data_IF_921987844379
#
_entry.id   IF_921987844379
#
_cell.length_a   1.000
_cell.length_b   1.000
_cell.length_c   1.000
_cell.angle_alpha   90.00
_cell.angle_beta   90.00
_cell.angle_gamma   90.00
#
_symmetry.space_group_name_H-M   'P 1'
#
loop_
_entity.id
_entity.type
_entity.pdbx_description
1 polymer ?
#
# COMPACT_ATOMS: atom_id res chain seq x y z
N UNK A 1 8.58 -12.06 7.45
CA UNK A 1 8.77 -11.50 6.37
C UNK A 1 9.28 -10.38 5.66
N UNK A 2 9.22 -9.08 6.08
CA UNK A 2 9.75 -7.96 6.37
C UNK A 2 10.82 -7.22 7.07
N UNK A 3 11.30 -8.21 8.13
CA UNK A 3 12.55 -8.50 9.02
C UNK A 3 13.72 -7.06 8.61
N UNK A 4 13.69 -7.39 7.16
CA UNK A 4 14.82 -6.58 6.48
C UNK A 4 14.58 -5.02 5.95
N UNK A 5 13.23 -4.80 6.13
CA UNK A 5 12.96 -3.30 5.67
C UNK A 5 14.06 -2.14 6.06
N UNK A 6 14.30 -2.57 7.32
CA UNK A 6 14.98 -1.16 7.99
C UNK A 6 16.90 -1.32 7.31
N UNK A 7 16.94 -2.20 6.20
CA UNK A 7 18.19 -1.99 5.73
C UNK A 7 17.58 -1.63 4.14
N UNK A 8 16.86 -1.08 3.82
CA UNK A 8 16.47 -0.85 2.12
C UNK A 8 17.08 0.71 2.17
N UNK A 9 16.49 1.08 3.21
CA UNK A 9 17.26 2.94 3.15
C UNK A 9 17.61 3.14 4.58
N UNK A 10 18.75 3.98 4.80
CA UNK A 10 19.15 4.66 5.36
C UNK A 10 17.55 5.57 6.61
N UNK A 11 16.46 5.86 6.21
CA UNK A 11 15.78 6.61 6.81
C UNK A 11 14.50 5.13 7.29
N UNK A 12 14.49 3.96 7.16
CA UNK A 12 13.50 3.07 6.81
C UNK A 12 13.41 3.09 8.57
N UNK A 13 14.25 3.10 9.01
CA UNK A 13 14.28 2.42 10.92
C UNK A 13 13.22 3.80 11.58
N UNK A 14 12.85 5.11 10.89
CA UNK A 14 12.30 6.61 11.34
C UNK A 14 11.11 6.17 10.56
N UNK A 15 10.74 5.88 9.48
CA UNK A 15 9.62 6.18 8.96
C UNK A 15 8.97 4.56 9.55
N UNK A 16 9.94 3.71 9.93
CA UNK A 16 8.45 2.40 10.42
C UNK A 16 8.27 2.58 12.10
N UNK A 17 9.36 3.83 12.43
CA UNK A 17 8.90 4.18 14.05
C UNK A 17 7.53 4.19 14.65
N UNK A 18 6.96 4.66 14.13
CA UNK A 18 5.25 4.87 14.43
C UNK A 18 3.99 4.08 14.22
N UNK A 19 4.75 2.67 13.71
CA UNK A 19 4.12 1.54 13.14
C UNK A 19 4.03 0.65 14.33
N UNK A 20 2.85 0.10 14.41
CA UNK A 20 2.52 -0.68 15.75
C UNK A 20 1.70 -2.25 15.09
N UNK A 21 2.59 -3.45 15.43
CA UNK A 21 1.85 -4.04 14.98
C UNK A 21 0.66 -4.64 15.21
N UNK A 22 -0.19 -5.50 14.87
CA UNK A 22 -1.14 -5.83 15.19
C UNK A 22 -1.50 -7.08 15.84
N UNK A 23 -1.81 -7.83 17.35
CA UNK A 23 -2.05 -8.76 17.99
C UNK A 23 -2.90 -9.88 16.72
N UNK A 24 -2.92 -10.92 17.25
CA UNK A 24 -3.69 -11.88 16.66
C UNK A 24 -4.89 -12.44 16.56
N UNK A 25 -5.62 -11.52 17.41
CA UNK A 25 -7.13 -11.45 17.74
C UNK A 25 -7.48 -10.38 16.58
N UNK A 26 -7.13 -9.37 15.80
CA UNK A 26 -7.10 -8.42 15.34
C UNK A 26 -7.15 -8.63 14.06
N UNK A 27 -5.96 -9.54 13.57
CA UNK A 27 -5.42 -10.15 12.66
C UNK A 27 -6.88 -10.99 12.06
N UNK A 28 -7.25 -12.23 12.93
CA UNK A 28 -8.38 -12.50 12.77
C UNK A 28 -9.59 -11.57 12.64
N UNK A 29 -10.07 -10.97 13.17
CA UNK A 29 -11.39 -9.57 12.75
C UNK A 29 -10.96 -9.48 11.40
N UNK A 30 -9.75 -9.34 10.62
CA UNK A 30 -9.69 -8.57 9.51
C UNK A 30 -9.87 -9.89 8.67
N UNK A 31 -9.66 -11.05 9.42
CA UNK A 31 -9.82 -12.35 8.02
C UNK A 31 -11.71 -12.55 8.29
N UNK A 32 -11.89 -12.18 9.17
CA UNK A 32 -13.18 -12.16 9.10
C UNK A 32 -14.05 -11.51 7.94
N UNK A 33 -13.70 -9.94 7.48
CA UNK A 33 -13.90 -9.18 6.64
C UNK A 33 -13.75 -10.38 5.23
N UNK A 34 -12.29 -10.87 5.09
CA UNK A 34 -12.19 -11.73 3.90
C UNK A 34 -11.36 -12.83 4.83
N UNK A 35 -11.46 -14.35 4.11
CA UNK A 35 -10.32 -14.86 4.31
C UNK A 35 -9.76 -15.08 3.08
N UNK A 36 -9.53 -14.23 2.30
CA UNK A 36 -8.52 -14.07 0.78
C UNK A 36 -7.59 -12.70 0.65
N UNK A 37 -7.87 -11.75 1.97
CA UNK A 37 -6.71 -11.20 1.79
C UNK A 37 -5.07 -11.75 1.39
N UNK A 38 -4.31 -10.61 0.66
CA UNK A 38 -2.91 -10.91 0.58
C UNK A 38 -2.24 -11.36 1.41
N UNK A 39 -1.68 -12.66 1.63
CA UNK A 39 -0.48 -12.83 2.78
C UNK A 39 0.02 -12.46 3.26
N UNK A 40 0.95 -11.97 2.35
CA UNK A 40 1.89 -10.88 2.55
C UNK A 40 1.58 -9.66 2.91
N UNK A 41 0.10 -9.14 3.00
CA UNK A 41 -0.35 -8.08 3.77
C UNK A 41 -0.55 -8.25 5.51
N UNK A 42 -1.33 -9.42 5.43
CA UNK A 42 -1.30 -9.74 6.58
C UNK A 42 -0.07 -10.19 7.62
N UNK A 43 0.70 -10.75 7.01
CA UNK A 43 2.21 -10.43 7.23
C UNK A 43 2.72 -9.25 7.59
N UNK A 44 2.33 -8.47 7.28
CA UNK A 44 3.00 -6.99 7.44
C UNK A 44 2.34 -6.52 8.79
N UNK A 45 1.29 -6.42 8.42
CA UNK A 45 0.12 -5.70 9.98
C UNK A 45 0.75 -6.34 11.06
N UNK A 46 0.97 -7.69 10.59
CA UNK A 46 1.75 -8.78 12.06
C UNK A 46 3.12 -8.44 12.46
N UNK A 47 3.53 -8.59 11.44
CA UNK A 47 5.59 -8.21 11.92
C UNK A 47 5.80 -6.35 12.31
N UNK A 48 5.13 -5.94 11.04
CA UNK A 48 5.55 -3.83 11.11
C UNK A 48 4.32 -3.23 11.92
N UNK A 49 2.95 -3.71 11.39
CA UNK A 49 1.89 -3.13 11.56
C UNK A 49 0.98 -1.78 11.44
N UNK A 50 0.35 -0.76 11.75
CA UNK A 50 -0.44 0.06 11.29
C UNK A 50 0.16 1.25 11.87
N UNK A 51 -0.17 2.28 11.12
CA UNK A 51 -0.26 3.64 12.18
C UNK A 51 0.97 4.88 10.40
N UNK A 52 1.09 5.72 11.09
CA UNK A 52 1.47 6.59 10.03
C UNK A 52 3.32 5.99 9.76
N UNK A 53 3.95 6.39 8.85
CA UNK A 53 5.07 6.01 7.73
C UNK A 53 5.46 7.27 7.28
N UNK A 54 7.08 8.12 8.46
CA UNK A 54 7.21 9.60 7.90
C UNK A 54 8.46 9.64 8.67
N UNK A 55 9.10 11.04 8.45
CA UNK A 55 10.35 11.11 8.72
C UNK A 55 10.56 11.53 10.17
N UNK A 56 10.11 12.60 10.38
CA UNK A 56 9.62 13.46 11.35
C UNK A 56 7.76 13.88 11.63
N UNK A 57 7.71 14.58 12.85
CA UNK A 57 6.58 15.25 13.59
C UNK A 57 5.67 16.26 12.02
N UNK A 58 6.84 16.93 11.39
CA UNK A 58 6.70 18.23 10.48
C UNK A 58 6.57 17.11 9.26
N UNK A 59 6.89 16.15 9.19
CA UNK A 59 7.27 15.71 7.52
C UNK A 59 5.79 15.32 6.98
N UNK A 60 5.42 15.40 5.95
CA UNK A 60 4.08 14.79 5.46
C UNK A 60 4.48 13.27 4.98
N UNK A 61 3.31 11.91 5.12
CA UNK A 61 3.11 10.69 5.79
C UNK A 61 3.68 10.60 4.66
N UNK A 62 4.68 9.72 3.99
CA UNK A 62 4.48 8.54 3.17
C UNK A 62 3.80 7.74 2.84
N UNK A 63 2.98 6.94 3.79
CA UNK A 63 1.88 6.13 4.02
C UNK A 63 1.16 6.12 5.49
N UNK A 64 0.27 6.07 5.88
CA UNK A 64 -0.85 5.93 6.28
C UNK A 64 -1.27 4.51 6.30
N UNK A 65 -1.11 3.56 7.12
CA UNK A 65 -1.63 2.29 6.96
C UNK A 65 -2.74 2.36 8.14
N UNK A 66 -4.00 1.72 7.59
CA UNK A 66 -4.91 1.50 8.32
C UNK A 66 -4.96 0.13 9.41
N UNK A 67 -5.41 0.38 10.40
CA UNK A 67 -5.62 -0.62 11.72
C UNK A 67 -6.46 -1.65 10.61
N UNK A 68 -7.60 -1.39 10.13
CA UNK A 68 -8.09 -2.56 9.37
C UNK A 68 -8.53 -1.93 7.84
N UNK A 69 -8.70 -2.64 6.62
CA UNK A 69 -8.71 -2.07 5.62
C UNK A 69 -10.58 -1.86 5.52
N UNK A 70 -10.73 -0.31 4.87
CA UNK A 70 -11.73 -0.14 4.78
C UNK A 70 -12.84 -0.38 3.66
N UNK A 71 -13.52 -0.61 3.49
CA UNK A 71 -14.76 -0.90 1.78
C UNK A 71 -14.67 0.47 1.24
N UNK A 72 -14.03 0.67 -0.13
CA UNK A 72 -13.79 2.13 -0.51
C UNK A 72 -15.18 2.53 -1.08
N UNK A 73 -16.14 2.07 -1.26
CA UNK A 73 -17.25 2.42 -2.15
C UNK A 73 -17.87 2.77 -0.67
N UNK A 74 -18.41 1.83 0.29
CA UNK A 74 -19.85 1.85 1.26
C UNK A 74 -19.11 3.33 2.32
N UNK A 75 -17.51 2.87 3.22
CA UNK A 75 -17.17 3.38 3.97
C UNK A 75 -16.54 4.46 4.21
N UNK A 76 -15.63 4.21 2.56
CA UNK A 76 -14.27 5.76 2.50
C UNK A 76 -15.28 6.37 1.69
N UNK A 77 -15.85 6.09 0.59
CA UNK A 77 -15.36 7.32 -0.48
C UNK A 77 -17.47 7.91 -0.25
N UNK A 78 -18.16 6.97 0.39
CA UNK A 78 -19.56 6.90 0.42
C UNK A 78 -20.31 7.08 -0.91
N UNK A 79 -20.02 6.27 -1.90
CA UNK A 79 -20.39 6.30 -3.69
C UNK A 79 -19.31 5.38 -4.26
N UNK A 80 -20.37 4.59 -5.30
CA UNK A 80 -20.14 3.56 -6.33
C UNK A 80 -18.94 4.44 -7.58
N UNK A 81 -18.86 4.90 -7.05
CA UNK A 81 -17.73 5.89 -8.97
C UNK A 81 -16.63 4.79 -9.24
N UNK A 82 -16.32 4.55 -8.18
CA UNK A 82 -14.60 3.66 -8.68
C UNK A 82 -15.28 1.93 -9.13
N UNK A 83 -16.43 2.43 -9.27
CA UNK A 83 -16.74 1.02 -9.89
C UNK A 83 -17.10 1.61 -11.62
N UNK A 84 -16.88 2.97 -11.81
CA UNK A 84 -16.79 3.06 -13.07
C UNK A 84 -15.32 3.02 -14.01
N UNK A 85 -15.33 3.01 -14.94
CA UNK A 85 -14.54 3.26 -15.89
C UNK A 85 -13.84 4.91 -15.87
N UNK A 86 -12.46 4.65 -15.56
CA UNK A 86 -11.74 5.85 -15.47
C UNK A 86 -11.33 5.96 -17.27
N UNK A 87 -10.44 7.21 -16.89
CA UNK A 87 -10.03 7.92 -18.37
C UNK A 87 -8.92 6.64 -18.91
N UNK A 88 -8.22 5.79 -17.67
CA UNK A 88 -7.12 5.23 -18.50
C UNK A 88 -7.38 3.62 -17.43
N UNK A 89 -8.42 3.17 -17.16
CA UNK A 89 -8.59 1.83 -16.85
C UNK A 89 -9.62 1.43 -16.55
N UNK A 90 -10.48 -0.01 -16.54
CA UNK A 90 -11.37 0.11 -16.15
C UNK A 90 -12.11 0.14 -14.64
N UNK A 91 -12.80 0.34 -14.07
CA UNK A 91 -13.61 0.28 -12.90
C UNK A 91 -12.96 -1.22 -12.37
N UNK A 92 -13.25 -1.23 -10.58
CA UNK A 92 -13.31 -2.43 -9.62
C UNK A 92 -14.09 -3.26 -10.22
N UNK A 93 -13.57 -4.08 -10.22
CA UNK A 93 -14.11 -5.69 -10.75
C UNK A 93 -15.14 -6.48 -9.47
N UNK A 94 -15.12 -5.73 -8.12
CA UNK A 94 -15.81 -6.14 -6.88
C UNK A 94 -15.18 -5.19 -5.11
N UNK A 95 -15.73 -5.69 -3.98
CA UNK A 95 -15.65 -4.31 -2.94
C UNK A 95 -13.71 -4.53 -3.15
N UNK A 96 -13.25 -2.88 -3.67
CA UNK A 96 -12.26 -2.22 -3.36
C UNK A 96 -12.15 -2.36 -1.44
N UNK A 97 -10.57 -2.96 -0.75
CA UNK A 97 -10.44 -3.05 0.67
C UNK A 97 -9.14 -1.68 0.45
N UNK A 98 -9.38 -0.51 0.58
CA UNK A 98 -8.38 0.15 1.20
C UNK A 98 -7.68 0.54 2.85
N UNK A 99 -6.73 -0.25 2.32
CA UNK A 99 -5.30 -0.74 3.77
C UNK A 99 -4.72 0.88 3.53
N UNK A 100 -4.77 2.00 3.23
CA UNK A 100 -3.77 2.99 3.24
C UNK A 100 -3.76 4.09 2.43
N UNK A 101 -2.93 5.16 2.75
CA UNK A 101 -3.05 6.54 2.07
C UNK A 101 -1.74 7.27 2.25
N UNK A 102 -1.42 8.36 1.48
CA UNK A 102 0.01 9.10 0.98
C UNK A 102 -0.97 10.41 1.61
N UNK A 103 0.32 11.28 1.33
CA UNK A 103 -0.27 12.36 2.10
C UNK A 103 -0.82 13.16 1.26
N UNK A 104 -1.26 12.74 -0.39
CA UNK A 104 -1.77 13.57 -1.43
C UNK A 104 -2.88 13.39 -1.11
N UNK A 105 -3.45 12.15 -0.02
CA UNK A 105 -5.05 11.74 -0.39
C UNK A 105 -5.20 10.71 -1.56
N UNK A 106 -4.38 10.44 -2.09
CA UNK A 106 -4.35 9.04 -2.85
C UNK A 106 -4.58 7.68 -1.68
N UNK A 107 -5.39 6.97 -2.05
CA UNK A 107 -5.77 5.73 -1.64
C UNK A 107 -5.09 4.37 -2.25
N UNK A 108 -4.81 3.40 -1.34
CA UNK A 108 -4.36 2.50 -1.73
C UNK A 108 -5.30 1.48 -1.16
N UNK A 109 -5.04 0.21 -2.17
CA UNK A 109 -6.42 -0.72 -1.71
C UNK A 109 -5.93 -2.38 -2.58
N UNK A 110 -6.75 -3.31 -2.71
CA UNK A 110 -6.75 -4.23 -3.09
C UNK A 110 -8.18 -4.56 -3.71
N UNK A 111 -8.17 -5.02 -5.12
CA UNK A 111 -9.71 -5.43 -5.55
C UNK A 111 -9.96 -6.84 -5.79
N UNK A 112 -11.11 -7.12 -4.51
CA UNK A 112 -11.48 -8.82 -4.43
C UNK A 112 -11.80 -9.80 -5.44
N UNK A 113 -12.52 -8.91 -6.60
CA UNK A 113 -12.80 -9.23 -8.10
C UNK A 113 -11.72 -9.08 -8.93
N UNK A 114 -10.71 -8.60 -8.81
CA UNK A 114 -9.17 -8.75 -9.65
C UNK A 114 -7.98 -9.49 -9.17
N UNK A 115 -8.27 -10.70 -8.48
CA UNK A 115 -7.67 -11.69 -7.80
C UNK A 115 -6.42 -10.64 -6.72
N UNK A 116 -7.77 -9.82 -5.75
CA UNK A 116 -6.90 -9.18 -4.78
C UNK A 116 -5.21 -8.47 -5.52
N UNK A 117 -5.51 -7.97 -6.78
CA UNK A 117 -5.12 -6.69 -7.43
C UNK A 117 -4.68 -5.58 -6.58
N UNK A 118 -3.44 -5.09 -6.38
CA UNK A 118 -2.98 -3.54 -5.72
C UNK A 118 -3.81 -2.60 -6.64
N UNK A 119 -3.88 -1.76 -5.96
CA UNK A 119 -4.70 -0.73 -6.65
C UNK A 119 -4.29 0.71 -6.45
N UNK A 120 -3.34 1.83 -6.85
CA UNK A 120 -3.41 3.10 -6.68
C UNK A 120 -4.95 3.81 -6.80
N UNK A 121 -5.62 4.59 -6.11
CA UNK A 121 -6.82 4.99 -6.11
C UNK A 121 -6.56 6.92 -6.01
N UNK A 122 -7.60 7.21 -7.34
CA UNK A 122 -7.11 8.96 -6.59
C UNK A 122 -8.65 9.64 -6.14
N UNK A 123 -8.67 10.80 -5.72
CA UNK A 123 -9.42 11.40 -5.43
C UNK A 123 -10.54 11.65 -6.10
N UNK A 124 -10.34 11.17 -7.99
CA UNK A 124 -11.54 11.22 -8.54
C UNK A 124 -12.12 9.68 -8.88
N UNK A 125 -11.84 8.79 -7.57
CA UNK A 125 -12.06 7.53 -7.96
C UNK A 125 -11.42 6.91 -8.97
N UNK A 126 -10.76 7.42 -10.07
CA UNK A 126 -9.92 6.51 -11.17
C UNK A 126 -8.86 5.30 -10.37
N UNK A 127 -9.15 4.27 -10.74
CA UNK A 127 -8.37 3.26 -9.88
C UNK A 127 -6.81 3.30 -11.41
N UNK A 128 -5.82 3.19 -10.61
CA UNK A 128 -4.73 2.29 -11.19
C UNK A 128 -3.82 1.16 -11.13
N UNK A 129 -4.26 0.25 -11.60
CA UNK A 129 -3.53 -1.27 -10.99
C UNK A 129 -1.95 -1.00 -11.24
N UNK A 130 -1.60 -1.83 -10.03
CA UNK A 130 0.04 -1.55 -9.78
C UNK A 130 0.41 -2.96 -9.69
N UNK A 131 1.21 -3.34 -11.02
CA UNK A 131 2.28 -4.43 -11.68
C UNK A 131 2.72 -4.97 -10.09
N UNK A 132 1.92 -4.86 -8.73
CA UNK A 132 3.00 -5.17 -7.55
C UNK A 132 2.68 -5.71 -6.67
N UNK A 133 3.18 -6.91 -6.07
CA UNK A 133 2.84 -7.68 -4.74
C UNK A 133 2.77 -6.90 -3.66
N UNK A 134 1.89 -6.57 -2.52
CA UNK A 134 2.16 -5.98 -1.49
C UNK A 134 3.72 -5.90 -0.93
N UNK A 135 3.86 -6.99 -1.16
CA UNK A 135 5.75 -6.94 -0.47
C UNK A 135 6.08 -6.42 -1.25
N UNK A 136 6.13 -6.36 -2.44
CA UNK A 136 6.83 -5.47 -3.55
C UNK A 136 6.75 -3.89 -3.49
N UNK A 137 5.37 -3.25 -3.15
CA UNK A 137 5.09 -2.21 -2.94
C UNK A 137 5.73 -1.81 -1.66
N UNK A 138 5.43 -2.26 -0.73
CA UNK A 138 6.49 -2.05 0.70
C UNK A 138 7.44 -1.88 0.45
N UNK A 139 8.48 -2.70 -0.11
CA UNK A 139 9.72 -2.52 -0.42
C UNK A 139 10.32 -1.56 -1.39
N UNK A 140 9.38 -1.20 -2.35
CA UNK A 140 9.57 0.05 -2.97
C UNK A 140 9.54 1.15 -2.60
N UNK A 141 8.61 1.34 -1.92
CA UNK A 141 8.39 2.63 -1.03
C UNK A 141 9.84 3.28 -0.17
N UNK A 142 10.75 2.12 0.20
CA UNK A 142 11.93 2.57 0.55
C UNK A 142 13.12 2.70 -0.25
N UNK A 143 13.53 1.47 -1.79
CA UNK A 143 14.10 1.94 -2.42
C UNK A 143 13.69 2.73 -3.30
N UNK A 144 12.49 3.52 -3.61
CA UNK A 144 11.94 4.67 -4.92
C UNK A 144 11.67 5.89 -3.92
N UNK A 145 12.36 6.15 -2.08
CA UNK A 145 11.89 7.19 -1.90
C UNK A 145 12.74 8.17 -2.29
N UNK A 146 12.07 9.48 -2.05
CA UNK A 146 10.99 10.05 -1.97
C UNK A 146 9.62 9.65 -2.70
N UNK A 147 10.03 9.27 -4.09
CA UNK A 147 9.07 8.65 -4.82
C UNK A 147 8.20 7.50 -4.48
N UNK A 148 6.83 7.39 -5.68
CA UNK A 148 6.43 6.15 -5.10
C UNK A 148 6.78 4.84 -6.29
N UNK A 149 6.81 3.81 -5.63
CA UNK A 149 6.87 3.05 -6.99
C UNK A 149 5.69 2.31 -7.57
N UNK A 150 6.21 2.31 -8.94
CA UNK A 150 5.22 1.99 -9.84
C UNK A 150 5.49 0.73 -10.37
N UNK A 151 6.47 0.36 -10.51
CA UNK A 151 7.14 -1.00 -10.96
C UNK A 151 8.00 -1.81 -10.80
N UNK A 152 8.13 -3.50 -10.53
CA UNK A 152 9.25 -4.00 -10.59
C UNK A 152 9.68 -4.75 -11.51
N UNK A 153 10.83 -4.89 -12.43
CA UNK A 153 10.83 -5.72 -13.56
C UNK A 153 12.19 -6.49 -13.41
N UNK A 154 12.94 -7.13 -13.63
CA UNK A 154 14.04 -8.04 -14.02
C UNK A 154 15.22 -7.79 -12.60
N UNK A 155 14.61 -7.09 -11.69
CA UNK A 155 15.54 -6.55 -10.50
C UNK A 155 15.52 -5.13 -10.48
N UNK A 156 15.12 -4.33 -11.62
CA UNK A 156 15.06 -2.89 -11.54
C UNK A 156 13.30 -2.16 -11.24
N UNK A 157 13.85 -1.71 -10.32
CA UNK A 157 12.66 -0.80 -9.34
C UNK A 157 11.96 0.62 -10.26
N UNK A 158 11.32 0.78 -10.90
CA UNK A 158 10.89 2.02 -11.27
C UNK A 158 10.06 3.39 -10.26
N UNK A 159 10.18 4.51 -10.27
CA UNK A 159 9.13 5.07 -9.57
C UNK A 159 8.50 5.69 -10.85
N UNK A 160 7.79 6.74 -9.74
CA UNK A 160 6.50 7.75 -10.21
C UNK A 160 6.72 8.62 -10.97
N UNK A 161 8.58 9.08 -10.83
CA UNK A 161 8.81 9.92 -11.88
C UNK A 161 9.74 9.28 -13.17
N UNK A 162 9.48 8.05 -13.54
CA UNK A 162 10.49 7.43 -14.25
C UNK A 162 11.83 7.15 -13.96
N UNK A 163 12.49 7.73 -12.90
CA UNK A 163 13.53 6.64 -12.15
C UNK A 163 13.95 5.37 -12.15
N UNK A 164 14.72 5.02 -12.48
CA UNK A 164 15.13 3.34 -12.13
C UNK A 164 16.50 3.42 -11.08
N UNK A 165 15.74 2.21 -10.38
CA UNK A 165 16.97 1.96 -8.96
C UNK A 165 17.30 0.63 -9.20
N UNK A 166 18.58 0.14 -9.21
CA UNK A 166 18.82 -1.67 -8.58
C UNK A 166 18.77 -1.88 -7.58
N UNK A 167 17.77 -3.29 -7.27
CA UNK A 167 17.41 -3.87 -6.11
C UNK A 167 18.14 -4.00 -4.98
N UNK A 168 19.98 -3.38 -4.90
CA UNK A 168 20.68 -3.07 -4.00
C UNK A 168 20.08 -2.10 -2.99
N UNK A 169 20.42 -1.96 -1.74
CA UNK A 169 20.08 -1.10 -0.95
C UNK A 169 20.62 0.25 -1.19
N UNK A 170 20.45 1.05 -0.92
CA UNK A 170 20.70 2.76 -1.47
C UNK A 170 22.23 2.36 -0.22
N UNK A 171 23.45 2.97 -0.39
CA UNK A 171 24.83 2.70 0.28
C UNK A 171 24.36 4.05 0.81
#
# INVERSE_FOLDING_TARGET
MYENLDKLNMLAPVLLRELRPLGADALDDIRQLSQRFPAEYLSFLHERGYGVMKEDVSSFPLLVVNQRPVDAARDYFGDDLIYSDGPYEEGAKDVVWIFGLDSTGTAFGFDSGDSWRLLEIDNSRCITRLDLTFKQFIEGLFICYPQRPIGFSSGIWRDSGGVEYSATAQE
#
